data_IF_986793455016
#
_entry.id   IF_986793455016
#
_cell.length_a   1.000
_cell.length_b   1.000
_cell.length_c   1.000
_cell.angle_alpha   90.00
_cell.angle_beta   90.00
_cell.angle_gamma   90.00
#
_symmetry.space_group_name_H-M   'P 1'
#
loop_
_entity.id
_entity.type
_entity.pdbx_description
1 polymer ?
#
# COMPACT_ATOMS: atom_id res chain seq x y z
N UNK A 1 -1.99 -1.20 10.63
CA UNK A 1 -2.50 -0.91 9.32
C UNK A 1 -4.10 -0.36 9.77
N UNK A 2 -5.15 -0.68 10.40
CA UNK A 2 -6.30 -1.03 10.14
C UNK A 2 -6.88 0.87 10.78
N UNK A 3 -6.67 0.96 11.83
CA UNK A 3 -6.07 2.32 12.53
C UNK A 3 -6.24 3.59 11.60
N UNK A 4 -5.37 3.58 10.51
CA UNK A 4 -5.19 4.31 9.58
C UNK A 4 -5.42 4.06 8.28
N UNK A 5 -5.92 3.53 8.25
CA UNK A 5 -6.57 2.66 6.86
C UNK A 5 -7.76 3.49 5.81
N UNK A 6 -8.66 3.95 6.40
CA UNK A 6 -9.50 5.09 6.07
C UNK A 6 -8.96 6.51 5.56
N UNK A 7 -7.71 6.89 6.67
CA UNK A 7 -7.16 7.94 6.14
C UNK A 7 -5.99 7.82 5.10
N UNK A 8 -5.23 6.47 5.19
CA UNK A 8 -4.55 6.88 3.91
C UNK A 8 -4.75 6.23 2.47
N UNK A 9 -5.87 5.67 2.37
CA UNK A 9 -6.88 5.54 1.28
C UNK A 9 -7.82 6.86 0.64
N UNK A 10 -7.81 8.19 1.68
CA UNK A 10 -8.34 9.43 1.65
C UNK A 10 -7.15 10.30 1.11
N UNK A 11 -6.25 10.20 1.79
CA UNK A 11 -4.77 10.64 1.09
C UNK A 11 -4.07 10.57 -0.48
N UNK A 12 -4.16 8.77 -0.17
CA UNK A 12 -3.69 8.50 -1.69
C UNK A 12 -4.91 9.32 -2.80
N UNK A 13 -6.03 9.27 -2.66
CA UNK A 13 -7.35 9.53 -3.52
C UNK A 13 -6.75 11.10 -3.55
N UNK A 14 -6.57 11.66 -2.68
CA UNK A 14 -6.19 13.32 -2.66
C UNK A 14 -4.83 13.81 -3.52
N UNK A 15 -4.18 13.17 -3.47
CA UNK A 15 -2.83 12.94 -3.79
C UNK A 15 -2.66 12.73 -5.82
N UNK A 16 -3.50 11.89 -5.89
CA UNK A 16 -3.69 11.45 -7.56
C UNK A 16 -4.87 12.84 -7.98
N UNK A 17 -5.63 13.98 -7.06
CA UNK A 17 -6.31 14.23 -7.52
C UNK A 17 -5.29 16.20 -7.59
N UNK A 18 -4.65 15.97 -6.31
CA UNK A 18 -3.57 17.23 -6.71
C UNK A 18 -2.50 17.66 -7.43
N UNK A 19 -1.66 16.41 -7.52
CA UNK A 19 -0.53 16.27 -8.43
C UNK A 19 -0.72 15.23 -9.54
N UNK A 20 -1.53 15.10 -10.66
CA UNK A 20 -1.80 13.84 -11.51
C UNK A 20 -0.46 13.59 -12.57
N UNK A 21 0.07 15.22 -12.52
CA UNK A 21 1.06 15.35 -13.45
C UNK A 21 2.59 14.65 -12.83
N UNK A 22 2.60 14.27 -11.48
CA UNK A 22 3.84 13.40 -11.33
C UNK A 22 3.57 11.67 -11.67
N UNK A 23 2.45 11.51 -11.50
CA UNK A 23 1.97 10.37 -11.97
C UNK A 23 2.03 9.99 -13.47
N UNK A 24 1.97 11.28 -14.42
CA UNK A 24 1.94 11.21 -15.63
C UNK A 24 3.21 11.06 -15.92
N UNK A 25 3.88 11.45 -15.43
CA UNK A 25 5.87 11.56 -15.65
C UNK A 25 6.23 10.02 -15.83
N UNK A 26 5.10 9.42 -14.52
CA UNK A 26 6.01 7.89 -14.69
C UNK A 26 5.39 6.92 -15.76
N UNK A 27 4.78 7.53 -16.53
CA UNK A 27 4.24 6.83 -17.58
C UNK A 27 2.74 6.11 -17.66
N UNK A 28 2.04 6.51 -16.16
CA UNK A 28 0.46 6.64 -16.40
C UNK A 28 -0.14 7.10 -17.08
N UNK A 29 -1.12 6.22 -18.25
CA UNK A 29 -2.02 7.25 -19.07
C UNK A 29 -3.10 8.14 -18.33
N UNK A 30 -2.87 9.84 -18.27
CA UNK A 30 -3.44 10.20 -18.11
C UNK A 30 -4.89 10.21 -18.04
N UNK A 31 -6.13 9.80 -18.35
CA UNK A 31 -7.06 9.54 -18.51
C UNK A 31 -7.55 8.34 -17.03
N UNK A 32 -6.49 7.71 -17.16
CA UNK A 32 -6.76 6.44 -15.81
C UNK A 32 -6.34 7.21 -14.95
N UNK A 33 -5.27 8.24 -14.45
CA UNK A 33 -4.76 9.03 -13.64
C UNK A 33 -5.93 9.65 -12.85
N UNK A 34 -6.28 10.85 -13.79
CA UNK A 34 -7.42 11.57 -13.34
C UNK A 34 -9.18 11.04 -13.07
N UNK A 35 -9.06 9.69 -13.31
CA UNK A 35 -10.71 9.31 -13.40
C UNK A 35 -11.23 7.82 -12.87
N UNK A 36 -9.42 7.67 -12.44
CA UNK A 36 -9.71 5.93 -12.02
C UNK A 36 -8.65 5.61 -10.80
N UNK A 37 -7.25 6.27 -10.50
CA UNK A 37 -6.29 5.53 -9.99
C UNK A 37 -6.42 5.95 -8.65
N UNK A 38 -7.33 7.30 -8.26
CA UNK A 38 -7.31 7.42 -6.86
C UNK A 38 -8.10 6.74 -6.36
N UNK A 39 -9.63 6.21 -6.90
CA UNK A 39 -10.68 5.61 -6.40
C UNK A 39 -10.02 4.31 -6.45
N UNK A 40 -9.38 3.66 -7.38
CA UNK A 40 -8.61 2.17 -7.15
C UNK A 40 -7.72 2.21 -6.10
N UNK A 41 -6.74 3.14 -5.51
CA UNK A 41 -6.07 3.14 -4.77
C UNK A 41 -6.70 2.88 -3.35
N UNK A 42 -7.37 3.60 -3.56
CA UNK A 42 -8.54 4.03 -1.98
C UNK A 42 -9.20 2.53 -1.70
N UNK A 43 -9.70 2.11 -2.55
CA UNK A 43 -10.69 0.79 -2.31
C UNK A 43 -9.75 -0.67 -2.21
N UNK A 44 -8.52 -0.16 -3.11
CA UNK A 44 -7.58 -1.30 -2.49
C UNK A 44 -6.38 -1.53 -1.19
N UNK A 45 -6.80 -0.17 -0.80
CA UNK A 45 -6.05 -0.08 0.73
C UNK A 45 -7.44 -0.49 1.65
N UNK A 46 -9.02 -0.34 1.47
CA UNK A 46 -9.76 -0.59 2.19
C UNK A 46 -9.72 -1.64 2.40
N UNK A 47 -9.78 -2.38 1.22
CA UNK A 47 -10.29 -3.87 1.15
C UNK A 47 -9.81 -4.90 1.95
N UNK A 48 -7.93 -4.26 2.28
CA UNK A 48 -7.04 -4.97 3.37
C UNK A 48 -6.69 -6.48 2.97
N UNK A 49 -7.17 -7.28 1.71
CA UNK A 49 -6.20 -8.22 1.03
C UNK A 49 -6.44 -8.44 -0.38
N UNK A 50 -5.87 -8.40 -0.85
CA UNK A 50 -6.14 -9.16 -2.73
C UNK A 50 -4.74 -9.47 -2.94
N UNK A 51 -4.63 -9.37 -4.74
CA UNK A 51 -3.77 -10.76 -5.06
C UNK A 51 -4.04 -9.87 -6.57
N UNK A 52 -3.26 -8.56 -6.75
CA UNK A 52 -2.96 -7.90 -7.91
C UNK A 52 -2.17 -6.77 -7.69
N UNK A 53 -0.82 -7.32 -8.79
CA UNK A 53 0.43 -6.46 -8.79
C UNK A 53 0.39 -4.87 -9.37
N UNK A 54 -0.80 -4.97 -10.15
CA UNK A 54 -1.24 -3.62 -10.91
C UNK A 54 -1.46 -3.01 -9.47
N UNK A 55 -2.54 -3.00 -8.34
CA UNK A 55 -3.14 -2.43 -7.36
C UNK A 55 -1.65 -2.17 -6.47
N UNK A 56 -0.72 -2.90 -6.21
CA UNK A 56 0.27 -2.96 -5.53
C UNK A 56 1.18 -1.87 -6.26
N UNK A 57 1.48 -1.58 -7.49
CA UNK A 57 2.12 -0.80 -8.22
C UNK A 57 1.27 1.15 -8.41
N UNK A 58 -0.04 0.54 -8.35
CA UNK A 58 -0.60 1.77 -7.96
C UNK A 58 -0.62 2.69 -6.63
N UNK A 59 -0.96 1.81 -5.71
CA UNK A 59 -0.62 2.36 -4.24
C UNK A 59 1.13 2.57 -4.34
N UNK A 60 1.99 2.24 -4.56
CA UNK A 60 2.88 2.68 -4.23
C UNK A 60 3.39 3.59 -5.58
N UNK A 61 3.18 3.47 -6.63
CA UNK A 61 3.44 5.14 -7.46
C UNK A 61 2.86 6.61 -6.77
N UNK A 62 1.52 6.20 -6.11
CA UNK A 62 1.02 7.46 -5.69
C UNK A 62 1.80 7.67 -4.28
N UNK A 63 2.17 6.65 -3.17
CA UNK A 63 3.08 7.08 -2.49
C UNK A 63 4.47 7.40 -2.58
N UNK A 64 4.89 6.98 -3.38
CA UNK A 64 6.45 7.81 -4.18
C UNK A 64 6.16 8.93 -4.66
N UNK A 65 4.49 9.05 -5.21
CA UNK A 65 3.94 10.91 -5.85
C UNK A 65 3.92 11.79 -5.10
N UNK A 66 3.75 11.15 -3.20
CA UNK A 66 3.28 11.78 -2.62
C UNK A 66 4.82 12.28 -1.58
N UNK A 67 6.20 11.75 -1.76
CA UNK A 67 7.51 11.79 -1.42
C UNK A 67 8.26 11.89 -1.87
N UNK A 68 7.75 12.98 -3.35
CA UNK A 68 8.75 13.05 -4.37
C UNK A 68 9.81 13.49 -3.91
N UNK A 69 11.41 13.55 -4.23
CA UNK A 69 12.69 13.56 -3.97
C UNK A 69 12.91 13.32 -2.52
N UNK A 70 12.58 12.12 -1.95
CA UNK A 70 12.86 11.26 -1.29
C UNK A 70 14.09 10.25 -2.04
N UNK A 71 15.07 10.33 -0.89
CA UNK A 71 16.33 9.20 -1.15
C UNK A 71 15.57 7.71 -0.67
N UNK A 72 16.47 6.59 -1.24
CA UNK A 72 16.22 5.31 -1.00
C UNK A 72 16.48 4.91 0.28
N UNK A 73 17.14 5.59 0.88
CA UNK A 73 17.52 5.96 2.52
C UNK A 73 16.17 5.73 3.07
N UNK A 74 15.70 7.17 3.08
CA UNK A 74 14.84 7.91 3.69
C UNK A 74 13.29 6.79 3.48
N UNK A 75 13.23 5.98 2.19
CA UNK A 75 12.48 5.11 2.22
C UNK A 75 12.51 3.73 2.81
N UNK A 76 13.96 3.41 2.91
CA UNK A 76 13.96 1.95 3.50
C UNK A 76 13.78 2.42 5.03
N UNK A 77 14.23 2.79 5.91
CA UNK A 77 14.34 3.02 7.10
C UNK A 77 12.76 3.70 7.49
N UNK A 78 12.24 3.22 8.59
CA UNK A 78 10.73 3.77 8.75
C UNK A 78 10.76 3.65 10.16
N UNK A 79 10.68 4.68 11.00
CA UNK A 79 10.95 4.44 12.22
C UNK A 79 8.98 4.33 12.95
N UNK A 80 8.31 4.46 12.28
CA UNK A 80 7.34 4.59 12.25
C UNK A 80 6.57 3.63 13.25
N UNK A 81 7.11 2.41 12.73
CA UNK A 81 6.93 1.02 13.88
C UNK A 81 7.32 0.97 15.08
N UNK A 82 8.20 1.21 15.30
CA UNK A 82 9.31 1.44 16.69
C UNK A 82 8.52 2.27 17.64
N UNK A 83 7.73 3.06 16.95
CA UNK A 83 6.80 4.29 18.13
C UNK A 83 5.60 3.87 18.90
N UNK A 84 5.66 3.97 20.29
CA UNK A 84 4.48 3.57 21.00
C UNK A 84 3.05 3.52 20.05
N UNK A 85 1.82 3.57 20.35
CA UNK A 85 0.62 3.41 19.49
C UNK A 85 0.06 4.74 19.63
N UNK A 86 0.39 5.17 20.85
CA UNK A 86 -0.39 6.70 21.22
C UNK A 86 0.59 7.71 20.69
N UNK A 87 1.99 7.90 19.67
CA UNK A 87 2.90 8.26 19.37
C UNK A 87 2.29 8.46 17.49
N UNK A 88 1.83 7.27 16.83
CA UNK A 88 1.77 6.78 15.68
C UNK A 88 0.72 7.97 15.13
N UNK A 89 1.40 8.19 14.31
CA UNK A 89 0.65 9.63 13.10
C UNK A 89 0.68 9.14 11.48
N UNK A 90 -0.72 9.58 10.89
CA UNK A 90 -0.53 9.42 9.59
C UNK A 90 0.83 10.56 8.62
N UNK A 91 2.00 10.99 9.41
CA UNK A 91 2.91 11.65 8.21
C UNK A 91 3.32 10.77 7.41
N UNK A 92 4.47 11.50 6.45
CA UNK A 92 4.75 11.12 4.84
C UNK A 92 5.78 9.70 5.34
N UNK A 93 6.64 9.58 6.87
CA UNK A 93 6.48 8.48 7.19
C UNK A 93 6.09 7.35 7.58
N UNK A 94 5.32 7.49 8.42
CA UNK A 94 3.55 7.12 8.82
C UNK A 94 3.13 6.26 7.14
N UNK A 95 2.86 6.92 6.23
CA UNK A 95 2.28 6.85 5.18
C UNK A 95 3.50 6.25 4.14
N UNK A 96 4.63 5.86 4.25
CA UNK A 96 5.30 5.15 3.56
C UNK A 96 5.42 3.76 4.39
N UNK A 97 5.29 3.75 5.53
CA UNK A 97 5.71 2.55 6.56
C UNK A 97 4.00 1.90 6.37
N UNK A 98 3.03 2.49 5.98
CA UNK A 98 1.92 1.58 6.13
C UNK A 98 1.92 0.84 4.63
N UNK A 99 2.01 1.74 3.59
CA UNK A 99 2.48 1.24 2.02
C UNK A 99 2.81 -0.19 1.60
N UNK A 100 4.46 0.06 2.93
CA UNK A 100 5.02 -1.07 2.69
C UNK A 100 3.94 -2.07 3.58
N UNK A 101 3.59 -1.93 4.54
CA UNK A 101 2.62 -3.08 5.30
C UNK A 101 1.48 -3.75 4.15
N UNK A 102 0.93 -2.58 3.20
CA UNK A 102 0.13 -2.83 2.14
C UNK A 102 0.42 -4.01 1.41
N UNK A 103 1.72 -3.92 1.15
CA UNK A 103 2.46 -4.27 0.07
C UNK A 103 2.37 -5.76 0.25
N UNK A 104 3.01 -6.07 1.65
CA UNK A 104 2.81 -7.31 2.72
C UNK A 104 0.97 -7.80 2.26
N UNK A 105 -0.07 -7.31 2.95
CA UNK A 105 -1.20 -7.58 3.16
C UNK A 105 -1.48 -8.10 1.94
N UNK A 106 -0.86 -7.53 0.62
CA UNK A 106 -1.59 -7.96 -1.12
C UNK A 106 -0.58 -9.15 -1.45
N UNK A 107 0.40 -9.37 -1.05
CA UNK A 107 1.60 -10.45 -1.11
C UNK A 107 1.15 -12.05 -1.40
N UNK A 108 1.05 -12.55 -2.20
CA UNK A 108 0.39 -14.61 -1.75
C UNK A 108 1.75 -15.06 -1.17
N UNK A 109 2.70 -14.48 -1.17
CA UNK A 109 3.89 -14.91 -0.49
C UNK A 109 4.05 -15.22 0.71
N UNK A 110 2.78 -14.09 1.79
CA UNK A 110 2.37 -14.84 2.98
C UNK A 110 1.51 -15.67 2.97
N UNK A 111 0.63 -16.16 2.19
CA UNK A 111 -0.42 -16.99 2.27
C UNK A 111 0.31 -18.57 2.67
N UNK A 112 0.51 -18.68 4.21
CA UNK A 112 0.95 -19.76 4.18
C UNK A 112 0.02 -20.81 4.42
N UNK A 113 -1.21 -20.59 4.18
CA UNK A 113 -1.93 -21.65 3.78
C UNK A 113 -1.70 -22.33 2.27
N UNK A 114 -0.73 -22.18 1.48
CA UNK A 114 -0.32 -22.53 0.12
C UNK A 114 0.23 -23.16 0.35
N UNK A 115 0.96 -23.65 1.18
CA UNK A 115 1.92 -24.69 1.52
C UNK A 115 1.75 -25.27 2.58
N UNK A 116 0.65 -25.43 3.34
CA UNK A 116 -0.06 -26.43 3.81
C UNK A 116 -1.60 -27.05 3.66
N UNK A 117 -1.29 -27.02 2.41
CA UNK A 117 -2.36 -28.47 2.23
C UNK A 117 -1.73 -29.90 2.58
N UNK A 118 -1.85 -29.75 4.57
CA UNK A 118 -1.43 -31.08 4.90
C UNK A 118 -2.34 -32.07 4.76
N UNK A 119 -2.24 -32.89 3.71
CA UNK A 119 -2.79 -34.10 4.50
C UNK A 119 -3.64 -34.88 5.11
N UNK A 120 -4.85 -34.80 4.75
CA UNK A 120 -6.13 -35.06 6.12
C UNK A 120 -6.30 -36.28 5.72
N UNK A 121 -4.89 -36.98 6.21
CA UNK A 121 -4.65 -38.25 6.21
C UNK A 121 -3.81 -38.57 7.39
N UNK A 122 -3.62 -37.61 8.38
CA UNK A 122 -2.88 -38.39 9.59
C UNK A 122 -4.25 -39.33 10.18
N UNK A 123 -4.63 -40.48 9.49
CA UNK A 123 -5.82 -41.37 10.38
C UNK A 123 -4.83 -42.03 11.30
N UNK A 124 -5.69 -41.63 12.40
CA UNK A 124 -5.12 -42.08 13.88
C UNK A 124 -5.15 -43.80 13.96
N UNK A 125 -4.18 -44.30 14.17
CA UNK A 125 -4.07 -45.51 14.11
C UNK A 125 -5.23 -46.14 15.38
#
# INVERSE_FOLDING_TARGET
MDRFRSQLADLLKRTVSSSPHLLERKGWEGNFVRNSMGEMAATAVLLGKGNSGDLVRVVTDITLALVDGWSMDQLDEVHFWRLPDEEKELNLVGVVALTKMFIVEWSNEFDYQMYHDLPVNLKFA
#
